data_IF_840923881374
#
_entry.id   IF_840923881374
#
_cell.length_a   1.000
_cell.length_b   1.000
_cell.length_c   1.000
_cell.angle_alpha   90.00
_cell.angle_beta   90.00
_cell.angle_gamma   90.00
#
_symmetry.space_group_name_H-M   'P 1'
#
loop_
_entity.id
_entity.type
_entity.pdbx_description
1 polymer ?
#
# COMPACT_ATOMS: atom_id res chain seq x y z
N UNK A 1 1.32 0.40 21.24
CA UNK A 1 0.46 0.27 20.32
C UNK A 1 1.25 1.04 19.11
N UNK A 2 1.90 2.40 18.88
CA UNK A 2 1.96 2.71 18.07
C UNK A 2 3.01 2.16 17.19
N UNK A 3 4.10 1.39 17.47
CA UNK A 3 4.87 0.28 16.33
C UNK A 3 4.35 -0.32 15.36
N UNK A 4 3.59 -0.86 16.29
CA UNK A 4 2.54 -1.94 15.44
C UNK A 4 1.97 -1.76 14.24
N UNK A 5 1.25 -0.60 14.36
CA UNK A 5 0.80 0.20 13.35
C UNK A 5 1.57 0.60 12.16
N UNK A 6 2.82 0.67 12.39
CA UNK A 6 3.72 1.64 11.01
C UNK A 6 4.23 0.43 10.46
N UNK A 7 5.02 -0.66 11.16
CA UNK A 7 4.69 -2.09 10.19
C UNK A 7 3.56 -3.08 9.50
N UNK A 8 2.51 -2.46 10.10
CA UNK A 8 1.21 -2.99 9.64
C UNK A 8 1.26 -1.96 8.50
N UNK A 9 1.36 -0.51 8.21
CA UNK A 9 1.01 0.07 7.12
C UNK A 9 1.82 -0.30 6.02
N UNK A 10 3.04 -0.82 6.27
CA UNK A 10 4.30 -0.67 5.43
C UNK A 10 3.95 -2.35 4.35
N UNK A 11 3.66 -3.57 5.45
CA UNK A 11 3.62 -4.44 5.07
C UNK A 11 2.12 -5.10 4.25
N UNK A 12 1.31 -3.97 4.49
CA UNK A 12 0.03 -4.19 3.77
C UNK A 12 -0.12 -3.99 2.25
N UNK A 13 0.09 -3.19 1.71
CA UNK A 13 0.77 -2.73 0.48
C UNK A 13 1.40 -3.94 -0.03
N UNK A 14 2.48 -4.18 0.57
CA UNK A 14 3.56 -5.56 -0.19
C UNK A 14 2.64 -6.70 -0.13
N UNK A 15 1.82 -6.85 0.70
CA UNK A 15 1.26 -8.12 0.92
C UNK A 15 0.07 -8.00 -0.22
N UNK A 16 -0.33 -7.16 -0.31
CA UNK A 16 -1.20 -6.65 -1.26
C UNK A 16 -0.80 -6.88 -3.19
N UNK A 17 0.43 -6.49 -3.04
CA UNK A 17 1.17 -6.94 -4.41
C UNK A 17 1.33 -8.28 -4.59
N UNK A 18 1.70 -8.88 -3.28
CA UNK A 18 2.36 -10.36 -3.36
C UNK A 18 0.85 -11.13 -3.84
N UNK A 19 -0.36 -10.54 -3.12
CA UNK A 19 -1.71 -11.00 -3.65
C UNK A 19 -1.91 -11.21 -5.21
N UNK A 20 -1.72 -9.56 -5.43
CA UNK A 20 -1.89 -9.41 -6.94
C UNK A 20 -1.07 -10.26 -7.87
N UNK A 21 0.06 -10.62 -7.76
CA UNK A 21 1.53 -11.06 -8.87
C UNK A 21 0.50 -12.52 -8.63
N UNK A 22 0.65 -13.68 -7.47
CA UNK A 22 -0.38 -14.40 -6.81
C UNK A 22 -1.31 -14.71 -7.95
N UNK A 23 -2.30 -13.51 -8.27
CA UNK A 23 -3.93 -13.82 -8.53
C UNK A 23 -3.77 -13.82 -10.00
N UNK A 24 -2.39 -12.98 -10.83
CA UNK A 24 -2.16 -12.96 -12.05
C UNK A 24 -1.75 -14.21 -12.85
N UNK A 25 -0.44 -14.82 -12.02
CA UNK A 25 0.22 -16.73 -11.77
C UNK A 25 -0.89 -17.09 -12.46
N UNK A 26 -1.85 -17.33 -11.15
CA UNK A 26 -2.90 -18.31 -11.09
C UNK A 26 -3.63 -18.53 -12.40
N UNK A 27 -4.21 -17.17 -12.90
CA UNK A 27 -4.92 -16.77 -14.42
C UNK A 27 -4.55 -17.04 -15.42
N UNK A 28 -3.05 -17.06 -15.54
CA UNK A 28 -2.27 -17.49 -16.92
C UNK A 28 -2.12 -18.79 -16.73
N UNK A 29 -2.02 -19.48 -15.73
CA UNK A 29 -1.93 -21.02 -14.94
C UNK A 29 -3.51 -21.74 -15.28
N UNK A 30 -4.27 -21.36 -15.62
CA UNK A 30 -6.06 -21.46 -15.51
C UNK A 30 -6.14 -21.29 -17.24
N UNK A 31 -5.69 -20.23 -17.13
CA UNK A 31 -5.49 -20.05 -19.25
C UNK A 31 -5.53 -21.38 -19.85
N UNK A 32 -3.61 -21.24 -19.19
CA UNK A 32 -3.55 -22.64 -20.04
C UNK A 32 -3.72 -24.26 -19.94
N UNK A 33 -4.45 -24.29 -18.44
CA UNK A 33 -5.39 -25.31 -18.24
C UNK A 33 -6.60 -25.71 -19.03
N UNK A 34 -7.35 -24.82 -19.13
CA UNK A 34 -8.48 -24.35 -20.07
C UNK A 34 -8.02 -24.67 -21.43
N UNK A 35 -7.13 -24.35 -22.27
CA UNK A 35 -6.45 -24.42 -23.49
C UNK A 35 -6.13 -26.01 -23.39
N UNK A 36 -5.30 -26.58 -22.03
CA UNK A 36 -4.96 -27.60 -23.06
C UNK A 36 -6.08 -28.94 -22.16
N UNK A 37 -7.71 -28.81 -21.38
CA UNK A 37 -8.23 -29.34 -21.29
C UNK A 37 -9.20 -29.35 -22.22
N UNK A 38 -9.43 -28.13 -23.12
CA UNK A 38 -9.84 -28.34 -24.51
C UNK A 38 -9.60 -29.02 -25.55
N UNK A 39 -8.28 -28.97 -26.04
CA UNK A 39 -7.38 -30.28 -26.85
C UNK A 39 -7.30 -31.17 -26.31
N UNK A 40 -7.48 -31.88 -25.00
CA UNK A 40 -7.55 -33.17 -24.35
C UNK A 40 -8.72 -33.28 -23.97
N UNK A 41 -9.76 -33.02 -24.61
CA UNK A 41 -11.24 -33.87 -24.35
C UNK A 41 -11.49 -34.30 -23.11
N UNK A 42 -10.95 -32.78 -21.97
CA UNK A 42 -11.43 -32.90 -20.38
C UNK A 42 -12.86 -33.49 -20.46
N UNK A 43 -13.13 -34.08 -19.35
CA UNK A 43 -14.59 -34.46 -18.90
C UNK A 43 -15.53 -32.98 -18.81
N UNK A 44 -16.80 -33.42 -18.48
CA UNK A 44 -17.38 -31.90 -18.39
C UNK A 44 -17.48 -31.35 -17.34
N UNK A 45 -17.16 -32.32 -16.08
CA UNK A 45 -17.41 -31.79 -14.77
C UNK A 45 -16.10 -30.98 -14.39
N UNK A 46 -14.91 -31.34 -15.15
CA UNK A 46 -13.63 -30.77 -15.23
C UNK A 46 -13.65 -29.36 -15.91
N UNK A 47 -13.70 -29.69 -16.76
CA UNK A 47 -14.54 -27.70 -17.56
C UNK A 47 -15.32 -27.29 -17.05
N UNK A 48 -16.46 -27.65 -15.95
CA UNK A 48 -17.21 -26.63 -15.16
C UNK A 48 -16.74 -26.23 -14.35
N UNK A 49 -15.73 -26.92 -13.50
CA UNK A 49 -15.33 -26.70 -12.30
C UNK A 49 -13.73 -25.88 -12.67
N UNK A 50 -13.20 -25.69 -14.21
CA UNK A 50 -12.10 -24.96 -14.05
C UNK A 50 -12.90 -23.30 -14.83
N UNK A 51 -13.92 -23.80 -15.47
CA UNK A 51 -14.82 -22.10 -15.79
C UNK A 51 -15.32 -21.44 -14.84
N UNK A 52 -15.99 -21.96 -13.90
CA UNK A 52 -16.17 -21.57 -11.72
C UNK A 52 -15.10 -20.82 -11.33
N UNK A 53 -13.97 -21.57 -11.53
CA UNK A 53 -12.58 -21.13 -10.43
C UNK A 53 -12.14 -19.86 -11.38
N UNK A 54 -12.04 -19.93 -12.70
CA UNK A 54 -11.48 -18.92 -13.07
C UNK A 54 -12.53 -17.79 -13.43
N UNK A 55 -13.69 -17.74 -13.30
CA UNK A 55 -15.04 -16.63 -12.99
C UNK A 55 -15.02 -16.42 -11.73
N UNK A 56 -14.84 -16.95 -10.73
CA UNK A 56 -14.19 -16.34 -9.54
C UNK A 56 -12.67 -15.49 -9.11
N UNK A 57 -11.45 -16.26 -9.86
CA UNK A 57 -10.45 -15.29 -9.75
C UNK A 57 -10.77 -14.47 -10.69
N UNK A 58 -11.11 -14.00 -11.37
CA UNK A 58 -11.51 -12.64 -12.05
C UNK A 58 -12.65 -11.95 -11.45
N UNK A 59 -13.64 -12.07 -10.72
CA UNK A 59 -14.01 -11.61 -9.85
C UNK A 59 -13.26 -10.95 -8.23
N UNK A 60 -13.00 -11.91 -8.08
CA UNK A 60 -11.51 -11.74 -6.73
C UNK A 60 -10.31 -10.35 -7.35
N UNK A 61 -9.83 -10.42 -8.86
CA UNK A 61 -8.90 -9.72 -9.20
C UNK A 61 -9.07 -8.09 -9.36
N UNK A 62 -10.69 -7.80 -9.33
CA UNK A 62 -10.94 -6.49 -9.21
C UNK A 62 -11.05 -5.51 -7.55
N UNK A 63 -11.34 -5.99 -6.84
CA UNK A 63 -11.19 -5.68 -5.27
C UNK A 63 -10.15 -5.54 -4.52
N UNK A 64 -9.32 -6.81 -5.18
CA UNK A 64 -8.08 -6.83 -4.59
C UNK A 64 -6.81 -5.31 -5.37
N UNK A 65 -7.12 -5.23 -6.49
CA UNK A 65 -6.56 -4.09 -7.74
C UNK A 65 -7.15 -2.66 -7.01
N UNK A 66 -8.77 -2.61 -6.53
CA UNK A 66 -8.93 -1.31 -5.70
C UNK A 66 -8.25 -1.09 -4.83
N UNK A 67 -8.19 -2.03 -3.72
CA UNK A 67 -7.37 -2.29 -2.52
C UNK A 67 -5.74 -2.03 -2.69
N UNK A 68 -5.39 -2.26 -3.78
CA UNK A 68 -3.59 -1.81 -3.80
C UNK A 68 -3.73 -0.62 -4.54
N UNK A 69 -4.47 -0.21 -5.12
CA UNK A 69 -4.48 1.55 -5.52
C UNK A 69 -4.85 2.62 -4.55
N UNK A 70 -5.89 1.88 -3.88
CA UNK A 70 -5.93 2.66 -2.03
C UNK A 70 -4.84 2.75 -1.08
N UNK A 71 -4.20 1.90 -1.17
CA UNK A 71 -3.39 1.71 0.18
C UNK A 71 -1.85 2.79 -0.84
N UNK A 72 -1.80 2.35 -2.17
CA UNK A 72 -0.66 2.99 -2.64
C UNK A 72 -1.01 4.46 -2.25
N UNK A 73 -1.56 5.34 -2.59
CA UNK A 73 -2.64 6.57 -2.32
C UNK A 73 -2.21 7.06 -1.38
N UNK A 74 -2.84 6.37 -0.33
CA UNK A 74 -2.74 6.59 1.52
C UNK A 74 -1.09 6.52 1.23
N UNK A 75 -0.22 5.56 1.40
CA UNK A 75 1.03 5.46 1.80
C UNK A 75 1.75 6.82 0.93
N UNK A 76 1.71 6.95 -0.05
CA UNK A 76 1.98 7.96 -1.09
C UNK A 76 1.50 9.34 -0.47
N UNK A 77 0.46 9.80 -0.13
CA UNK A 77 0.02 11.21 0.56
C UNK A 77 0.84 11.21 1.79
N UNK A 78 0.99 10.02 3.16
CA UNK A 78 1.51 10.04 4.23
C UNK A 78 2.90 10.56 4.64
N UNK A 79 4.12 9.78 3.36
CA UNK A 79 5.02 10.23 3.18
C UNK A 79 5.43 11.60 2.45
N UNK A 80 4.47 12.09 2.00
CA UNK A 80 4.42 14.01 1.04
C UNK A 80 3.90 14.49 2.03
N UNK A 81 3.22 14.28 3.44
CA UNK A 81 2.85 14.92 4.57
C UNK A 81 4.30 14.94 5.58
N UNK A 82 4.55 13.88 5.54
CA UNK A 82 6.59 13.86 6.36
C UNK A 82 7.25 14.76 5.62
N UNK A 83 7.19 14.58 4.88
CA UNK A 83 7.96 15.56 4.05
C UNK A 83 7.88 16.94 3.89
N UNK A 84 6.78 16.83 4.09
CA UNK A 84 6.66 19.01 3.93
C UNK A 84 7.13 19.16 5.57
N UNK A 85 6.33 18.11 6.27
CA UNK A 85 6.53 18.71 7.56
C UNK A 85 8.52 19.13 7.86
N UNK A 86 8.94 17.98 7.53
CA UNK A 86 10.71 17.85 7.46
C UNK A 86 10.74 19.48 7.16
N UNK A 87 10.77 19.29 5.57
CA UNK A 87 11.30 20.80 4.70
C UNK A 87 10.77 22.43 5.68
N UNK A 88 9.91 22.17 6.08
CA UNK A 88 9.47 23.36 6.83
C UNK A 88 10.13 23.47 7.82
N UNK A 89 10.56 22.35 9.17
CA UNK A 89 11.45 22.59 10.04
C UNK A 89 12.92 22.55 9.78
N UNK A 90 13.33 22.25 8.42
CA UNK A 90 14.45 22.56 7.60
C UNK A 90 14.86 23.87 7.14
N UNK A 91 13.52 24.54 6.90
CA UNK A 91 13.32 26.15 6.61
C UNK A 91 13.98 27.02 8.00
N UNK A 92 12.77 26.25 8.55
CA UNK A 92 13.12 27.31 10.48
C UNK A 92 14.39 27.14 10.67
N UNK A 93 15.28 26.38 10.59
CA UNK A 93 16.13 25.76 10.94
C UNK A 93 17.27 26.39 10.57
N UNK A 94 16.96 26.95 9.27
CA UNK A 94 17.83 27.57 8.05
C UNK A 94 17.58 28.76 8.11
N UNK A 95 16.97 29.59 8.37
CA UNK A 95 16.41 30.99 8.19
C UNK A 95 16.94 31.61 9.73
N UNK A 96 17.20 32.68 9.69
CA UNK A 96 17.81 33.02 11.07
C UNK A 96 16.50 33.63 11.91
N UNK A 97 15.68 33.99 11.30
CA UNK A 97 14.57 34.82 11.51
C UNK A 97 13.82 33.51 12.75
N UNK A 98 13.67 31.93 12.17
CA UNK A 98 13.33 31.25 13.00
C UNK A 98 13.46 30.77 13.97
N UNK A 99 15.43 30.46 13.99
CA UNK A 99 16.22 30.34 15.36
C UNK A 99 16.14 31.64 16.31
N UNK A 100 16.08 32.81 15.76
CA UNK A 100 15.64 33.75 16.78
C UNK A 100 14.65 33.79 17.38
N UNK A 101 13.28 33.41 16.28
CA UNK A 101 12.26 33.11 17.18
C UNK A 101 12.07 32.03 18.40
N UNK A 102 12.90 30.95 18.20
CA UNK A 102 12.97 29.50 18.73
C UNK A 102 13.23 30.53 20.05
N UNK A 103 14.46 30.80 20.36
CA UNK A 103 15.45 31.82 21.04
C UNK A 103 15.11 32.20 22.19
N UNK A 104 13.80 33.34 21.82
CA UNK A 104 12.88 34.10 22.25
C UNK A 104 12.13 33.43 22.99
N UNK A 105 11.31 32.60 22.44
CA UNK A 105 10.06 30.95 23.13
C UNK A 105 11.23 30.67 24.28
N UNK A 106 11.92 30.30 23.72
CA UNK A 106 13.11 29.27 25.02
C UNK A 106 13.35 29.96 26.36
N UNK A 107 13.86 31.57 26.04
CA UNK A 107 14.56 32.18 26.92
C UNK A 107 12.93 32.47 27.91
N UNK A 108 11.63 33.26 27.06
CA UNK A 108 10.61 33.35 28.04
C UNK A 108 10.24 32.69 28.34
N UNK A 109 9.90 31.02 28.37
CA UNK A 109 9.57 29.95 28.95
C UNK A 109 10.60 29.87 30.05
N UNK A 110 12.05 29.61 30.13
CA UNK A 110 12.86 29.45 30.96
C UNK A 110 12.43 30.78 32.07
N UNK A 111 12.61 31.98 31.83
CA UNK A 111 12.03 33.15 32.51
C UNK A 111 10.78 32.69 33.31
N UNK A 112 9.88 32.21 32.93
CA UNK A 112 8.12 31.88 33.52
C UNK A 112 8.06 30.92 34.68
N UNK A 113 9.35 29.70 34.68
CA UNK A 113 9.43 29.02 35.58
C UNK A 113 10.19 29.11 36.59
N UNK A 114 10.59 30.23 36.89
CA UNK A 114 11.05 30.93 38.10
C UNK A 114 10.02 31.97 38.92
#
# INVERSE_FOLDING_TARGET
MTEETVVSFIMLPAILFLALAALFLLSNSMEWAMTYCEHSKCGTLTSILLDLLYSVLQILAVPVSVLMVISSVLLLSILAVIQTIVWAFLVLLTNPIGIIALAVVCVLTMHNSY
#
